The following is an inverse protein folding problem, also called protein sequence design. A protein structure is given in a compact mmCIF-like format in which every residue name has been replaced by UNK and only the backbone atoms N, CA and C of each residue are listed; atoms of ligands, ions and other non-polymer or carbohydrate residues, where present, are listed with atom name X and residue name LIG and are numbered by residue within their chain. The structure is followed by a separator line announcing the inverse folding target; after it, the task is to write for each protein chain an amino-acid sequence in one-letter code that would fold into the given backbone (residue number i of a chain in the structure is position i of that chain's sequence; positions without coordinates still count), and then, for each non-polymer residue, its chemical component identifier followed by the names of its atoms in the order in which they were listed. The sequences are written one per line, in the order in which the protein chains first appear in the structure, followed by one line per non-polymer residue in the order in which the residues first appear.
data_IF_592954022137
#
_entry.id   IF_592954022137
#
_cell.length_a   1.000
_cell.length_b   1.000
_cell.length_c   1.000
_cell.angle_alpha   90.00
_cell.angle_beta   90.00
_cell.angle_gamma   90.00
#
_symmetry.space_group_name_H-M   'P 1'
#
loop_
_entity.id
_entity.type
_entity.pdbx_description
1 polymer ?
#
# COMPACT_ATOMS: atom_id res chain seq x y z
N UNK A 1 5.47 11.58 -12.10
CA UNK A 1 4.35 10.68 -11.19
C UNK A 1 5.92 9.29 -11.21
N UNK A 2 6.13 9.17 -9.66
CA UNK A 2 6.81 8.06 -9.53
C UNK A 2 6.47 7.05 -8.79
N UNK A 3 6.94 5.97 -8.69
CA UNK A 3 6.60 4.63 -8.07
C UNK A 3 6.86 4.56 -6.45
N UNK A 4 6.37 4.42 -5.56
CA UNK A 4 6.53 4.11 -4.19
C UNK A 4 6.15 2.99 -3.30
N UNK A 5 7.16 2.38 -2.81
CA UNK A 5 6.40 0.93 -2.41
C UNK A 5 5.60 1.41 -0.86
N UNK A 6 4.90 1.12 -0.67
CA UNK A 6 3.97 1.60 0.89
C UNK A 6 4.86 0.81 1.86
N UNK A 7 5.04 1.63 3.04
CA UNK A 7 5.99 0.58 4.29
C UNK A 7 4.76 0.81 5.56
N UNK A 8 3.82 1.34 5.25
CA UNK A 8 2.62 1.46 6.00
C UNK A 8 1.11 1.66 5.81
N UNK A 9 0.58 0.73 5.86
CA UNK A 9 -1.20 0.57 5.83
C UNK A 9 -1.86 2.31 5.48
N UNK A 10 -2.67 2.46 4.84
CA UNK A 10 -3.12 3.18 4.90
C UNK A 10 -4.79 3.20 4.13
N UNK A 11 -5.35 3.83 4.78
CA UNK A 11 -6.99 3.35 4.84
C UNK A 11 -7.93 4.75 4.60
N UNK A 12 -7.90 5.20 3.53
CA UNK A 12 -8.43 6.34 3.14
C UNK A 12 -9.61 6.38 1.62
N UNK A 13 -9.29 7.18 0.85
CA UNK A 13 -9.71 7.10 -0.64
C UNK A 13 -9.07 6.26 -1.50
N UNK A 14 -7.97 5.48 -0.97
CA UNK A 14 -7.73 5.04 -1.64
C UNK A 14 -6.75 3.85 -0.39
N UNK A 15 -6.92 2.54 -0.62
CA UNK A 15 -6.50 1.18 0.54
C UNK A 15 -5.35 0.72 -0.01
N UNK A 16 -4.43 1.53 0.58
CA UNK A 16 -2.80 0.85 0.38
C UNK A 16 -2.38 -0.17 1.45
N UNK A 17 -2.38 -1.38 1.25
CA UNK A 17 -1.37 -2.33 1.93
C UNK A 17 -0.43 -2.32 2.11
N UNK A 18 0.93 -2.50 3.51
CA UNK A 18 1.63 -2.52 3.57
C UNK A 18 2.65 -3.67 2.33
N UNK A 19 3.70 -3.37 2.16
CA UNK A 19 4.66 -3.92 0.73
C UNK A 19 3.67 -3.34 -0.53
N UNK A 20 2.53 -3.07 -0.88
CA UNK A 20 1.69 -2.60 -2.07
C UNK A 20 2.62 -1.51 -2.73
N UNK A 21 2.42 -1.05 -3.86
CA UNK A 21 3.46 -0.17 -4.78
C UNK A 21 2.20 1.14 -5.21
N UNK A 22 2.65 2.40 -4.87
CA UNK A 22 1.57 3.57 -5.23
C UNK A 22 2.32 4.38 -6.38
N UNK A 23 1.76 5.06 -7.22
CA UNK A 23 2.43 5.77 -7.90
C UNK A 23 1.70 6.99 -8.25
N UNK A 24 2.80 8.06 -7.90
CA UNK A 24 2.72 9.65 -7.20
C UNK A 24 3.63 10.53 -7.20
N UNK A 25 3.45 12.18 -7.44
CA UNK A 25 4.08 13.38 -7.59
C UNK A 25 5.89 13.05 -6.40
N UNK A 26 6.37 13.16 -6.89
CA UNK A 26 7.44 13.31 -5.59
C UNK A 26 7.39 14.09 -4.66
N UNK A 27 6.94 15.79 -5.24
CA UNK A 27 7.02 16.95 -4.48
C UNK A 27 5.80 16.28 -3.60
N UNK A 28 4.58 15.73 -3.68
CA UNK A 28 3.76 15.78 -2.79
C UNK A 28 4.18 15.00 -2.02
N UNK A 29 5.02 13.44 -2.22
CA UNK A 29 4.81 12.48 -1.21
C UNK A 29 6.09 12.00 -0.37
N UNK A 30 7.35 13.69 -0.58
CA UNK A 30 8.11 14.01 -0.16
C UNK A 30 8.06 13.32 1.73
N UNK A 31 7.01 14.29 2.04
CA UNK A 31 6.83 14.23 3.85
C UNK A 31 6.87 12.81 4.19
N UNK A 32 5.86 12.16 3.09
CA UNK A 32 5.85 10.15 3.19
C UNK A 32 6.91 9.88 3.40
N UNK A 33 7.55 10.12 2.45
CA UNK A 33 9.10 9.21 2.43
C UNK A 33 9.90 9.59 3.50
N UNK A 34 10.17 11.18 3.83
CA UNK A 34 11.00 11.46 5.10
C UNK A 34 10.36 10.54 6.36
N UNK A 35 8.85 10.85 6.28
CA UNK A 35 7.85 9.98 7.60
C UNK A 35 8.04 8.79 7.28
N UNK A 36 8.94 7.81 6.78
CA UNK A 36 8.87 6.51 6.34
C UNK A 36 7.83 5.60 6.33
N UNK A 37 7.02 6.21 5.66
CA UNK A 37 5.47 5.92 5.18
C UNK A 37 5.37 5.04 4.01
N UNK A 38 6.43 5.91 3.67
CA UNK A 38 6.83 5.28 1.76
C UNK A 38 8.35 5.27 1.84
N UNK A 39 8.90 4.48 0.29
CA UNK A 39 9.85 4.19 -0.31
C UNK A 39 9.81 4.16 -1.54
N UNK A 40 10.30 5.03 -2.10
CA UNK A 40 11.01 5.44 -3.21
C UNK A 40 11.50 3.79 -3.81
N UNK A 41 11.14 3.32 -4.96
CA UNK A 41 10.75 2.45 -5.78
C UNK A 41 11.77 2.85 -7.10
N UNK A 42 13.15 3.24 -6.66
CA UNK A 42 14.49 3.20 -7.81
C UNK A 42 14.26 2.19 -8.55
N UNK A 43 14.01 2.30 -9.89
CA UNK A 43 14.03 1.58 -11.51
C UNK A 43 14.92 1.03 -11.38
N UNK A 44 16.28 1.15 -10.72
CA UNK A 44 17.61 1.01 -11.28
C UNK A 44 18.26 0.42 -10.23
N UNK A 45 18.06 0.32 -8.76
CA UNK A 45 18.85 -0.16 -7.90
C UNK A 45 17.88 -0.83 -6.73
N UNK A 46 18.23 -2.42 -6.99
CA UNK A 46 17.79 -3.73 -5.67
C UNK A 46 18.44 -3.17 -4.41
N UNK A 47 17.01 -2.66 -3.31
CA UNK A 47 17.81 -2.83 -1.81
C UNK A 47 16.79 -3.68 -1.53
N UNK A 48 17.03 -4.82 -1.26
CA UNK A 48 16.17 -5.95 -0.26
C UNK A 48 16.15 -5.97 0.94
N UNK A 49 15.27 -5.12 1.90
CA UNK A 49 15.51 -4.41 2.94
C UNK A 49 13.87 -5.68 3.44
N UNK A 50 13.68 -6.29 4.40
CA UNK A 50 13.09 -7.76 4.09
C UNK A 50 12.18 -7.17 5.56
N UNK A 51 10.41 -7.29 4.91
CA UNK A 51 9.78 -7.87 6.35
C UNK A 51 9.15 -9.00 5.95
N UNK A 52 9.64 -10.48 6.22
CA UNK A 52 9.43 -11.96 6.19
C UNK A 52 7.39 -11.75 7.08
N UNK A 53 6.45 -11.81 6.49
CA UNK A 53 5.64 -12.72 6.45
C UNK A 53 4.80 -11.32 6.88
N UNK A 54 3.20 -11.47 5.76
CA UNK A 54 2.67 -12.34 6.15
C UNK A 54 1.99 -13.52 4.86
N UNK A 55 1.78 -14.09 4.72
CA UNK A 55 1.19 -15.46 4.03
C UNK A 55 -0.67 -14.71 4.40
N UNK A 56 -0.95 -14.15 3.42
CA UNK A 56 -2.78 -14.80 3.23
C UNK A 56 -3.33 -13.99 2.28
N UNK A 57 -4.02 -15.26 1.06
CA UNK A 57 -4.63 -15.25 0.22
C UNK A 57 -5.93 -14.83 0.82
N UNK A 58 -6.35 -13.30 0.95
CA UNK A 58 -7.53 -12.82 1.88
C UNK A 58 -8.97 -12.42 0.71
N UNK A 59 -9.34 -13.76 0.53
CA UNK A 59 -10.75 -13.63 -0.24
C UNK A 59 -11.66 -12.58 -0.13
N UNK A 60 -11.88 -11.97 -1.23
CA UNK A 60 -12.69 -11.22 -1.95
C UNK A 60 -14.37 -11.83 -1.55
N UNK A 61 -14.39 -12.30 -0.72
CA UNK A 61 -15.85 -12.70 -0.29
C UNK A 61 -16.87 -11.41 0.40
N UNK A 62 -16.97 -10.71 -0.80
CA UNK A 62 -18.67 -10.22 -0.24
C UNK A 62 -19.09 -10.72 0.96
N UNK A 63 -19.32 -9.83 1.86
CA UNK A 63 -20.41 -10.52 2.39
C UNK A 63 -21.83 -9.54 1.63
N UNK A 64 -22.46 -10.31 0.75
CA UNK A 64 -24.10 -9.73 0.73
C UNK A 64 -24.42 -9.24 1.69
N UNK A 65 -25.09 -8.14 1.88
CA UNK A 65 -25.95 -7.62 3.44
C UNK A 65 -27.43 -8.98 3.07
N UNK A 66 -27.81 -9.90 3.45
CA UNK A 66 -29.47 -10.39 3.93
C UNK A 66 -29.77 -9.02 5.02
N UNK A 67 -30.55 -8.53 4.36
CA UNK A 67 -31.27 -7.42 4.70
C UNK A 67 -32.77 -8.37 4.68
N UNK A 68 -33.02 -8.41 5.43
CA UNK A 68 -34.87 -9.08 5.55
C UNK A 68 -35.29 -7.09 5.75
N UNK A 69 -36.51 -7.16 5.25
CA UNK A 69 -36.99 -5.97 5.02
C UNK A 69 -38.53 -6.89 4.56
N UNK A 70 -39.12 -6.85 5.31
CA UNK A 70 -40.83 -6.83 5.11
C UNK A 70 -41.30 -7.77 4.03
#
# INVERSE_FOLDING_TARGET
MAKFKVLREHRGDKQYSEGDTRTAEPSVVAHLVDAGILAPVDSGKKKPAAAKKAKTPGNKKAPTPDNKAV
#
